data_IF_211620959567
#
_entry.id   IF_211620959567
#
_cell.length_a   1.000
_cell.length_b   1.000
_cell.length_c   1.000
_cell.angle_alpha   90.00
_cell.angle_beta   90.00
_cell.angle_gamma   90.00
#
_symmetry.space_group_name_H-M   'P 1'
#
loop_
_entity.id
_entity.type
_entity.pdbx_description
1 polymer ?
#
# COMPACT_ATOMS: atom_id res chain seq x y z
N UNK A 1 12.02 17.54 43.89
CA UNK A 1 11.24 17.48 42.89
C UNK A 1 10.70 18.35 41.60
N UNK A 2 10.71 19.70 42.42
CA UNK A 2 10.90 20.40 40.86
C UNK A 2 11.53 20.37 39.69
N UNK A 3 13.30 19.95 39.63
CA UNK A 3 14.05 19.37 38.86
C UNK A 3 13.48 18.29 37.75
N UNK A 4 12.59 17.56 38.23
CA UNK A 4 12.21 16.38 37.72
C UNK A 4 11.08 16.92 36.35
N UNK A 5 9.97 17.70 36.89
CA UNK A 5 8.88 17.96 36.45
C UNK A 5 9.53 19.22 35.42
N UNK A 6 10.38 19.78 34.91
CA UNK A 6 11.30 20.55 33.61
C UNK A 6 11.72 19.67 32.71
N UNK A 7 12.49 18.44 33.71
CA UNK A 7 12.41 17.69 32.10
C UNK A 7 11.89 16.77 31.47
N UNK A 8 10.63 16.49 32.20
CA UNK A 8 9.04 16.03 31.58
C UNK A 8 8.90 17.27 30.99
N UNK A 9 8.67 18.23 30.90
CA UNK A 9 7.79 19.42 29.97
C UNK A 9 8.65 20.04 28.99
N UNK A 10 9.72 19.62 28.92
CA UNK A 10 10.99 19.89 27.82
C UNK A 10 11.27 18.47 27.02
N UNK A 11 11.09 17.40 27.31
CA UNK A 11 10.73 16.36 26.42
C UNK A 11 9.04 16.09 25.94
N UNK A 12 8.02 16.71 26.77
CA UNK A 12 6.95 16.30 25.63
C UNK A 12 7.26 17.49 24.77
N UNK A 13 7.96 18.62 25.05
CA UNK A 13 8.42 19.84 23.95
C UNK A 13 8.68 18.84 22.56
N UNK A 14 9.71 18.19 22.83
CA UNK A 14 10.52 17.49 22.22
C UNK A 14 9.67 16.49 21.09
N UNK A 15 8.78 15.86 21.79
CA UNK A 15 8.20 14.51 20.81
C UNK A 15 6.89 15.40 20.34
N UNK A 16 6.73 17.03 20.14
CA UNK A 16 5.80 17.19 19.45
C UNK A 16 6.46 18.12 17.90
N UNK A 17 7.62 18.16 18.11
CA UNK A 17 8.54 18.59 17.44
C UNK A 17 8.90 17.79 16.45
N UNK A 18 9.16 16.18 17.00
CA UNK A 18 9.87 15.06 16.23
C UNK A 18 8.91 14.41 15.46
N UNK A 19 8.96 14.57 13.41
CA UNK A 19 8.30 13.63 12.81
C UNK A 19 9.24 12.51 12.32
N UNK A 20 7.99 11.49 12.98
CA UNK A 20 8.88 10.14 12.30
C UNK A 20 8.01 9.65 11.29
N UNK A 21 8.86 8.99 10.24
CA UNK A 21 8.69 8.74 8.94
C UNK A 21 8.83 7.15 9.07
N UNK A 22 7.96 6.51 8.40
CA UNK A 22 8.09 4.94 8.53
C UNK A 22 7.82 4.04 7.21
N UNK A 23 8.66 4.60 6.10
CA UNK A 23 8.14 3.92 4.79
C UNK A 23 7.72 2.59 4.67
N UNK A 24 7.22 2.25 3.07
CA UNK A 24 6.86 0.97 3.34
C UNK A 24 6.60 0.66 1.73
N UNK A 25 6.51 -0.65 0.91
CA UNK A 25 5.97 -0.38 -0.11
C UNK A 25 4.86 0.18 -0.54
N UNK A 26 3.78 -0.35 0.61
CA UNK A 26 2.55 -0.24 0.02
C UNK A 26 1.79 0.73 1.06
N UNK A 27 2.20 1.09 2.35
CA UNK A 27 1.93 1.92 2.99
C UNK A 27 3.31 2.89 3.54
N UNK A 28 2.72 4.28 3.45
CA UNK A 28 3.94 4.94 4.25
C UNK A 28 2.84 5.72 5.90
N UNK A 29 3.75 5.21 7.12
CA UNK A 29 3.49 5.89 8.71
C UNK A 29 3.81 7.13 8.24
N UNK A 30 3.52 8.03 9.06
CA UNK A 30 4.26 8.95 9.30
C UNK A 30 3.37 9.80 10.40
N UNK A 31 4.00 10.49 11.58
CA UNK A 31 3.20 11.23 12.51
C UNK A 31 4.28 11.76 13.38
N UNK A 32 4.02 12.57 14.33
CA UNK A 32 4.70 13.41 15.30
C UNK A 32 5.49 11.78 16.79
N UNK A 33 6.03 11.90 16.79
CA UNK A 33 6.80 11.16 18.26
C UNK A 33 6.25 11.06 19.22
N UNK A 34 4.93 11.96 19.27
CA UNK A 34 4.16 12.21 20.46
C UNK A 34 2.93 11.27 19.83
N UNK A 35 2.25 11.24 18.85
CA UNK A 35 1.46 10.52 18.13
C UNK A 35 0.78 9.87 18.65
N UNK A 36 -0.59 8.80 19.31
CA UNK A 36 -0.19 7.53 19.53
C UNK A 36 -0.70 6.66 18.33
N UNK A 37 -1.31 7.07 17.45
CA UNK A 37 -1.09 6.46 16.17
C UNK A 37 -0.57 7.26 15.39
N UNK A 38 0.12 6.85 13.95
CA UNK A 38 0.85 7.23 12.65
C UNK A 38 -0.37 7.48 11.90
N UNK A 39 -0.47 8.13 11.07
CA UNK A 39 -1.42 8.49 9.53
C UNK A 39 -0.84 7.57 8.67
N UNK A 40 -1.80 6.36 8.67
CA UNK A 40 -1.34 5.40 7.11
C UNK A 40 -1.90 5.84 6.30
N UNK A 41 -1.11 6.00 5.12
CA UNK A 41 -1.44 6.26 3.88
C UNK A 41 -1.23 5.80 2.67
N UNK A 42 -1.30 5.35 1.46
CA UNK A 42 -1.20 4.30 0.50
C UNK A 42 0.29 5.26 -0.32
N UNK A 43 1.23 4.58 -0.25
CA UNK A 43 2.81 5.14 -0.58
C UNK A 43 2.18 4.99 -2.20
N UNK A 44 1.82 5.82 -2.71
CA UNK A 44 1.60 5.85 -4.29
C UNK A 44 1.30 7.82 -4.26
N UNK A 45 1.98 7.91 -6.00
CA UNK A 45 0.86 8.82 -6.21
C UNK A 45 0.63 8.35 -7.75
N UNK A 46 -0.66 9.30 -8.28
CA UNK A 46 -0.60 9.43 -9.62
C UNK A 46 -0.51 10.81 -9.96
N UNK A 47 0.19 10.59 -10.78
CA UNK A 47 0.85 11.79 -12.27
C UNK A 47 -0.36 11.94 -13.23
N UNK A 48 -0.83 13.19 -13.87
CA UNK A 48 -1.27 13.47 -14.94
C UNK A 48 -0.10 12.84 -16.20
N UNK A 49 -0.89 12.10 -16.56
CA UNK A 49 0.25 11.99 -18.32
C UNK A 49 -0.04 13.11 -19.06
N UNK A 50 1.16 13.70 -19.60
CA UNK A 50 1.11 14.54 -20.78
C UNK A 50 0.62 13.76 -21.64
N UNK A 51 0.25 14.83 -23.06
CA UNK A 51 -0.50 14.37 -24.34
C UNK A 51 0.68 13.75 -25.03
N UNK A 52 -0.02 12.27 -25.60
CA UNK A 52 0.35 11.24 -26.41
C UNK A 52 2.02 10.64 -25.68
N UNK A 53 2.00 10.66 -23.95
CA UNK A 53 2.87 10.48 -23.16
C UNK A 53 2.61 8.45 -22.89
N UNK A 54 3.46 8.41 -22.02
CA UNK A 54 3.32 6.60 -22.73
C UNK A 54 2.74 6.24 -21.09
N UNK A 55 1.67 5.25 -21.19
CA UNK A 55 1.01 4.76 -19.74
C UNK A 55 2.07 3.97 -19.05
N UNK A 56 2.25 4.03 -17.50
CA UNK A 56 2.44 3.59 -17.12
C UNK A 56 1.25 3.47 -15.86
N UNK A 57 1.75 1.93 -15.11
CA UNK A 57 1.04 1.54 -13.83
C UNK A 57 1.38 0.39 -13.06
N UNK A 58 1.99 0.96 -11.75
CA UNK A 58 2.88 0.19 -11.17
C UNK A 58 1.67 -0.99 -10.25
N UNK A 59 1.81 -2.49 -11.05
CA UNK A 59 1.36 -3.35 -9.92
C UNK A 59 1.33 -3.07 -8.93
N UNK A 60 0.60 -3.46 -7.91
CA UNK A 60 0.38 -3.88 -6.65
C UNK A 60 0.48 -5.61 -6.13
N UNK A 61 -0.10 -6.25 -6.93
CA UNK A 61 0.37 -7.68 -7.43
C UNK A 61 1.90 -8.10 -7.79
N UNK A 62 2.37 -9.16 -7.42
CA UNK A 62 3.49 -9.63 -8.05
C UNK A 62 3.69 -9.80 -9.69
N UNK A 63 4.20 -9.47 -10.56
CA UNK A 63 4.26 -9.67 -12.11
C UNK A 63 4.26 -11.23 -12.47
N UNK A 64 2.96 -11.76 -13.44
CA UNK A 64 2.78 -12.92 -13.95
C UNK A 64 4.08 -13.95 -14.36
N UNK A 65 4.29 -14.52 -13.89
CA UNK A 65 6.03 -15.13 -14.10
C UNK A 65 4.74 -16.09 -15.67
N UNK A 66 5.98 -16.32 -16.28
CA UNK A 66 5.78 -17.49 -17.30
C UNK A 66 5.29 -18.69 -17.14
N UNK A 67 4.19 -19.31 -16.89
CA UNK A 67 3.90 -20.63 -16.47
C UNK A 67 4.43 -21.92 -17.15
N UNK A 68 5.44 -21.83 -17.14
CA UNK A 68 6.55 -22.90 -17.96
C UNK A 68 5.80 -24.27 -17.41
N UNK A 69 5.97 -25.65 -17.74
CA UNK A 69 5.45 -27.04 -17.44
C UNK A 69 6.08 -27.15 -15.75
N UNK A 70 7.85 -27.26 -15.66
CA UNK A 70 8.40 -27.41 -14.72
C UNK A 70 7.80 -26.26 -13.19
N UNK A 71 7.70 -25.20 -13.89
CA UNK A 71 7.23 -24.14 -12.98
C UNK A 71 5.67 -24.36 -12.14
N UNK A 72 5.10 -25.06 -13.17
CA UNK A 72 3.71 -25.33 -12.84
C UNK A 72 3.86 -27.17 -12.11
N UNK A 73 4.93 -27.94 -12.50
CA UNK A 73 4.68 -29.00 -11.57
C UNK A 73 5.60 -28.56 -10.42
N UNK A 74 6.33 -27.47 -10.46
CA UNK A 74 6.80 -26.91 -8.78
C UNK A 74 5.40 -26.27 -7.78
N UNK A 75 4.82 -25.69 -8.76
CA UNK A 75 3.51 -25.00 -7.57
C UNK A 75 2.55 -26.20 -7.41
N UNK A 76 2.54 -26.89 -8.04
CA UNK A 76 1.48 -28.39 -7.64
C UNK A 76 2.33 -29.35 -6.64
N UNK A 77 3.72 -29.95 -6.85
CA UNK A 77 4.56 -29.94 -5.66
C UNK A 77 4.36 -29.58 -4.21
N UNK A 78 4.64 -28.00 -4.36
CA UNK A 78 4.44 -27.00 -3.18
C UNK A 78 2.69 -27.15 -2.52
N UNK A 79 1.97 -27.29 -3.42
CA UNK A 79 0.36 -27.38 -2.82
C UNK A 79 0.34 -28.59 -2.35
N UNK A 80 0.97 -29.97 -2.65
CA UNK A 80 0.51 -30.96 -2.32
C UNK A 80 1.06 -31.16 -1.08
N UNK A 81 2.82 -30.62 -0.76
CA UNK A 81 2.95 -30.38 0.52
C UNK A 81 2.72 -29.72 1.58
N UNK A 82 1.84 -28.37 1.22
CA UNK A 82 1.44 -27.92 2.03
C UNK A 82 -0.01 -28.45 2.63
N UNK A 83 -0.82 -28.73 1.95
CA UNK A 83 -2.40 -29.60 2.11
C UNK A 83 -1.80 -30.78 3.09
N UNK A 84 -0.51 -31.38 2.77
CA UNK A 84 -0.11 -33.04 3.63
C UNK A 84 0.34 -32.50 5.48
N UNK A 85 1.08 -31.67 5.00
CA UNK A 85 1.36 -30.64 6.39
C UNK A 85 -0.11 -30.18 7.22
N UNK A 86 -0.72 -29.64 6.30
CA UNK A 86 -2.10 -28.61 7.16
C UNK A 86 -3.15 -30.38 7.34
N UNK A 87 -2.87 -31.33 6.78
CA UNK A 87 -3.40 -32.97 7.12
C UNK A 87 -3.23 -33.59 8.44
N UNK A 88 -1.76 -33.55 8.65
CA UNK A 88 -0.80 -33.89 9.93
C UNK A 88 -1.11 -32.70 11.39
N UNK A 89 -1.70 -31.72 11.18
CA UNK A 89 -2.09 -30.68 12.24
C UNK A 89 -3.15 -31.03 12.58
N UNK A 90 -4.12 -31.46 13.67
CA UNK A 90 -5.47 -31.66 14.34
C UNK A 90 -5.58 -29.88 14.71
N UNK A 91 -6.84 -29.94 14.37
CA UNK A 91 -7.80 -29.15 14.78
C UNK A 91 -7.88 -29.04 16.48
N UNK A 92 -8.14 -28.09 16.82
CA UNK A 92 -8.31 -27.79 18.08
C UNK A 92 -9.18 -28.72 19.24
N UNK A 93 -10.03 -29.18 18.21
CA UNK A 93 -10.91 -30.10 19.21
C UNK A 93 -10.20 -31.80 18.76
N UNK A 94 -8.96 -31.85 18.27
CA UNK A 94 -8.03 -33.09 18.27
C UNK A 94 -8.59 -33.74 16.98
N UNK A 95 -9.73 -33.11 16.26
CA UNK A 95 -9.72 -33.96 15.17
C UNK A 95 -9.02 -33.97 13.99
N UNK A 96 -9.46 -34.69 12.95
CA UNK A 96 -8.62 -34.30 11.60
C UNK A 96 -9.33 -33.37 10.58
N UNK A 97 -8.09 -32.68 9.79
CA UNK A 97 -8.56 -32.00 9.12
C UNK A 97 -9.21 -32.82 7.79
N UNK A 98 -9.94 -32.35 7.12
CA UNK A 98 -10.72 -32.78 5.94
C UNK A 98 -11.03 -31.75 5.12
N UNK A 99 -9.98 -31.90 3.54
CA UNK A 99 -10.19 -30.95 2.67
C UNK A 99 -11.72 -31.57 2.25
N UNK A 100 -11.81 -29.74 1.27
CA UNK A 100 -13.44 -29.96 0.15
C UNK A 100 -12.26 -30.64 -1.32
N UNK A 101 -12.96 -31.00 -2.17
CA UNK A 101 -12.24 -31.15 -3.09
C UNK A 101 -12.86 -30.22 -3.74
N UNK A 102 -11.48 -29.21 -4.64
CA UNK A 102 -11.48 -28.00 -5.65
C UNK A 102 -12.55 -28.14 -6.69
N UNK A 103 -12.99 -29.01 -6.94
CA UNK A 103 -14.11 -29.27 -8.37
C UNK A 103 -15.85 -29.14 -7.66
N UNK A 104 -15.98 -29.38 -6.57
CA UNK A 104 -17.20 -29.39 -5.84
C UNK A 104 -17.45 -27.74 -4.83
N UNK A 105 -16.19 -27.17 -4.75
CA UNK A 105 -16.19 -25.47 -4.92
C UNK A 105 -16.29 -24.94 -5.67
N UNK A 106 -15.95 -25.24 -7.10
CA UNK A 106 -16.07 -24.39 -8.40
C UNK A 106 -17.32 -24.75 -8.94
N UNK A 107 -17.93 -25.54 -9.07
CA UNK A 107 -19.39 -26.24 -9.26
C UNK A 107 -20.26 -25.40 -8.44
N UNK A 108 -20.10 -25.21 -7.01
CA UNK A 108 -20.61 -24.37 -6.42
C UNK A 108 -20.58 -22.80 -6.76
N UNK A 109 -19.38 -22.29 -6.82
CA UNK A 109 -19.31 -20.96 -6.91
C UNK A 109 -19.66 -20.36 -8.36
N UNK A 110 -19.87 -21.25 -9.28
CA UNK A 110 -20.11 -21.52 -11.05
C UNK A 110 -22.21 -21.12 -10.75
N UNK A 111 -22.71 -21.12 -9.58
CA UNK A 111 -23.96 -21.03 -9.61
C UNK A 111 -24.04 -19.90 -8.65
N UNK A 112 -23.44 -19.55 -7.72
CA UNK A 112 -23.11 -18.33 -7.27
C UNK A 112 -24.35 -17.05 -7.76
N UNK A 113 -24.74 -16.72 -7.40
CA UNK A 113 -25.28 -15.09 -8.07
C UNK A 113 -24.82 -13.74 -7.05
N UNK A 114 -24.34 -12.87 -7.85
CA UNK A 114 -24.17 -11.95 -6.68
C UNK A 114 -25.36 -11.32 -6.67
N UNK A 115 -25.45 -10.76 -4.85
CA UNK A 115 -26.55 -9.53 -4.83
C UNK A 115 -26.29 -8.71 -4.35
N UNK A 116 -27.34 -7.59 -5.22
CA UNK A 116 -26.67 -6.01 -4.81
C UNK A 116 -27.40 -5.50 -3.67
N UNK A 117 -26.20 -5.54 -2.56
CA UNK A 117 -27.33 -4.68 -1.11
C UNK A 117 -27.48 -2.82 -1.13
N UNK A 118 -26.32 -2.77 -1.96
CA UNK A 118 -26.50 -1.22 -1.72
C UNK A 118 -25.61 -0.71 -3.27
N UNK A 119 -25.12 -0.10 -3.22
CA UNK A 119 -24.32 1.29 -4.47
C UNK A 119 -22.93 0.95 -3.84
N UNK A 120 -22.09 -0.28 -4.25
CA UNK A 120 -20.80 -0.63 -3.83
C UNK A 120 -19.75 0.13 -4.30
N UNK A 121 -18.65 0.98 -3.90
CA UNK A 121 -17.70 0.93 -4.65
C UNK A 121 -17.38 2.42 -4.90
N UNK A 122 -18.13 3.37 -4.22
CA UNK A 122 -18.06 4.81 -3.96
C UNK A 122 -17.94 5.55 -5.27
N UNK A 123 -17.75 7.32 -5.51
CA UNK A 123 -17.89 7.44 -6.47
C UNK A 123 -16.19 7.70 -7.04
N UNK A 124 -15.87 7.80 -8.17
CA UNK A 124 -15.03 7.90 -8.62
C UNK A 124 -14.63 9.10 -8.72
N UNK A 125 -13.17 9.84 -7.79
CA UNK A 125 -12.67 11.08 -7.61
C UNK A 125 -12.72 11.75 -8.59
N UNK A 126 -13.40 12.92 -8.68
CA UNK A 126 -12.90 13.93 -9.59
C UNK A 126 -12.04 15.02 -9.02
N UNK A 127 -10.45 14.66 -9.66
CA UNK A 127 -9.36 15.38 -9.14
C UNK A 127 -9.31 16.86 -10.31
N UNK A 128 -8.97 18.04 -9.84
CA UNK A 128 -8.44 19.11 -10.48
C UNK A 128 -7.02 19.43 -10.02
N UNK A 129 -6.44 18.51 -11.05
CA UNK A 129 -4.88 18.58 -10.00
C UNK A 129 -4.19 18.07 -11.22
N UNK A 130 -2.94 18.11 -11.25
CA UNK A 130 -1.83 17.33 -12.24
C UNK A 130 -0.94 15.94 -10.97
N UNK A 131 -1.75 16.02 -10.06
CA UNK A 131 -1.45 14.64 -9.20
C UNK A 131 -2.32 14.04 -7.43
N UNK A 132 -2.52 12.86 -7.68
CA UNK A 132 -3.46 12.80 -6.43
C UNK A 132 -2.68 12.10 -5.52
N UNK A 133 -2.42 12.05 -4.78
CA UNK A 133 -1.52 11.14 -3.54
C UNK A 133 -2.49 9.88 -2.48
N UNK A 134 -2.08 9.68 -2.21
CA UNK A 134 -2.64 8.33 -0.93
C UNK A 134 -3.57 7.27 -1.32
N UNK A 135 -4.49 7.08 -0.58
CA UNK A 135 -5.72 6.27 -0.47
C UNK A 135 -6.78 6.94 -1.72
N UNK A 136 -6.75 7.78 -1.99
CA UNK A 136 -7.53 8.83 -3.24
C UNK A 136 -6.78 7.89 -4.61
N UNK A 137 -5.78 7.32 -4.78
CA UNK A 137 -5.25 7.11 -6.18
C UNK A 137 -6.22 5.78 -6.31
N UNK A 138 -6.91 5.21 -5.60
CA UNK A 138 -7.90 3.72 -5.29
C UNK A 138 -8.91 3.78 -6.00
N UNK A 139 -9.09 5.29 -6.04
CA UNK A 139 -10.27 6.23 -6.21
C UNK A 139 -10.39 6.89 -8.01
N UNK A 140 -9.20 6.96 -8.16
CA UNK A 140 -9.33 7.18 -9.80
C UNK A 140 -9.66 6.84 -10.75
N UNK A 141 -10.24 7.33 -11.84
CA UNK A 141 -11.20 6.54 -12.47
C UNK A 141 -10.02 6.05 -14.02
N UNK A 142 -9.54 4.94 -13.70
CA UNK A 142 -9.19 4.10 -15.23
C UNK A 142 -9.03 4.48 -16.26
N UNK A 143 -10.21 4.85 -16.42
CA UNK A 143 -10.00 6.15 -18.40
C UNK A 143 -9.54 6.87 -18.32
N UNK A 144 -8.80 7.65 -17.42
CA UNK A 144 -8.57 8.71 -17.48
C UNK A 144 -7.07 8.77 -17.37
N UNK A 145 -6.03 9.65 -17.67
CA UNK A 145 -4.92 10.06 -18.23
C UNK A 145 -3.90 9.99 -16.95
N UNK A 146 -3.98 9.34 -15.74
CA UNK A 146 -3.03 8.99 -14.97
C UNK A 146 -2.03 7.89 -15.21
N UNK A 147 -0.73 8.24 -14.73
CA UNK A 147 0.05 7.29 -14.35
C UNK A 147 0.50 6.82 -12.78
N UNK A 148 0.46 5.47 -12.73
CA UNK A 148 0.11 5.28 -11.37
C UNK A 148 1.70 4.87 -10.47
N UNK A 149 1.83 5.14 -9.73
CA UNK A 149 3.90 5.08 -9.23
C UNK A 149 3.55 4.93 -7.75
N UNK A 150 4.13 3.65 -7.49
CA UNK A 150 5.02 3.38 -6.32
C UNK A 150 6.20 3.42 -6.26
N UNK A 151 6.50 4.59 -5.27
CA UNK A 151 8.24 4.63 -5.32
C UNK A 151 8.98 3.92 -4.70
N UNK A 152 8.56 2.92 -4.02
CA UNK A 152 9.00 1.93 -2.97
C UNK A 152 8.61 0.39 -3.40
N UNK A 153 9.57 -0.82 -3.73
CA UNK A 153 8.90 -1.85 -4.08
C UNK A 153 9.53 -3.26 -3.38
N UNK A 154 9.29 -3.78 -2.77
CA UNK A 154 10.14 -4.79 -1.88
C UNK A 154 10.96 -4.48 -1.14
N UNK A 155 10.50 -3.62 -0.76
CA UNK A 155 11.63 -2.49 0.71
C UNK A 155 12.70 -1.85 -0.17
N UNK A 156 12.60 -1.70 -1.22
CA UNK A 156 13.77 -1.15 -1.75
C UNK A 156 13.25 0.41 -2.91
N UNK A 157 13.58 1.20 -3.08
CA UNK A 157 13.46 2.45 -4.13
C UNK A 157 13.15 1.37 -5.74
N UNK A 158 12.00 2.06 -6.08
CA UNK A 158 11.28 1.71 -7.24
C UNK A 158 11.67 1.95 -9.11
N UNK A 159 13.02 1.53 -8.62
CA UNK A 159 13.79 1.94 -9.78
C UNK A 159 13.81 1.26 -11.36
N UNK A 160 13.45 1.54 -12.29
CA UNK A 160 13.47 1.19 -13.86
C UNK A 160 13.34 2.13 -14.98
N UNK A 161 13.61 1.32 -15.97
CA UNK A 161 13.66 1.79 -17.57
C UNK A 161 12.12 2.90 -17.76
N UNK A 162 11.25 1.76 -17.67
CA UNK A 162 9.73 3.00 -17.61
C UNK A 162 9.52 4.25 -16.84
N UNK A 163 8.13 4.46 -16.91
CA UNK A 163 7.85 5.95 -17.18
C UNK A 163 7.72 6.75 -15.45
N UNK A 164 8.62 7.58 -14.78
CA UNK A 164 8.71 7.84 -13.11
C UNK A 164 9.59 6.59 -12.46
N UNK A 165 10.41 6.10 -13.18
CA UNK A 165 11.47 5.05 -12.67
C UNK A 165 12.87 5.54 -12.88
N UNK A 166 12.76 6.42 -12.83
CA UNK A 166 14.72 7.20 -12.63
C UNK A 166 14.49 7.43 -11.24
N UNK A 167 15.51 7.83 -10.90
CA UNK A 167 16.04 7.83 -9.27
C UNK A 167 15.22 9.23 -8.74
N UNK A 168 15.45 10.08 -9.39
CA UNK A 168 15.17 11.55 -9.40
C UNK A 168 13.61 11.69 -9.63
N UNK A 169 12.68 10.60 -10.12
CA UNK A 169 11.44 10.58 -10.31
C UNK A 169 10.76 9.96 -9.17
N UNK A 170 11.55 9.07 -8.78
CA UNK A 170 11.25 8.30 -7.65
C UNK A 170 11.39 8.98 -6.50
N UNK A 171 12.30 9.71 -6.23
CA UNK A 171 12.67 11.02 -5.00
C UNK A 171 11.54 12.32 -5.15
N UNK A 172 11.10 12.72 -6.06
CA UNK A 172 10.35 13.48 -5.95
C UNK A 172 8.98 13.05 -6.12
N UNK A 173 8.46 11.66 -6.26
CA UNK A 173 7.47 11.04 -5.73
C UNK A 173 7.32 11.05 -4.67
N UNK A 174 8.73 10.30 -3.73
CA UNK A 174 8.75 10.41 -2.35
C UNK A 174 8.25 11.41 -1.54
N UNK A 175 9.37 12.54 -2.32
CA UNK A 175 9.09 14.45 -1.65
C UNK A 175 7.57 14.62 -1.69
N UNK A 176 7.01 14.61 -2.69
CA UNK A 176 5.52 14.57 -3.16
C UNK A 176 4.79 14.27 -2.15
N UNK A 177 4.76 12.69 -1.78
CA UNK A 177 3.99 12.19 -0.93
C UNK A 177 4.15 12.14 0.41
N UNK A 178 5.19 12.18 0.81
CA UNK A 178 5.86 12.86 2.34
C UNK A 178 4.89 13.97 2.58
N UNK A 179 5.97 14.93 2.06
CA UNK A 179 4.86 16.41 2.03
C UNK A 179 3.43 17.10 1.94
N UNK A 180 3.18 16.05 1.13
CA UNK A 180 1.36 16.10 0.78
C UNK A 180 0.85 15.48 2.51
N UNK A 181 1.47 14.64 3.12
CA UNK A 181 0.87 13.70 4.32
C UNK A 181 1.01 14.96 5.68
N UNK A 182 2.36 15.21 5.63
CA UNK A 182 3.17 16.44 6.33
C UNK A 182 2.02 17.27 6.65
N UNK A 183 1.52 18.12 5.26
CA UNK A 183 0.54 19.05 5.16
C UNK A 183 -0.96 18.86 5.23
N UNK A 184 -1.22 17.94 4.82
CA UNK A 184 -2.67 17.36 5.25
C UNK A 184 -3.05 16.48 5.89
N UNK A 185 -2.85 16.35 6.44
CA UNK A 185 -2.59 14.61 7.60
C UNK A 185 -2.26 15.40 8.72
N UNK A 186 -1.18 15.86 9.10
CA UNK A 186 -0.87 16.33 10.42
C UNK A 186 -0.88 17.89 10.42
N UNK A 187 -1.39 17.96 9.65
CA UNK A 187 -1.70 19.98 9.66
C UNK A 187 -0.14 20.92 9.88
N UNK A 188 0.80 20.51 9.33
CA UNK A 188 1.60 21.03 9.62
C UNK A 188 2.05 22.03 8.71
N UNK A 189 2.20 23.41 8.00
CA UNK A 189 3.05 24.03 7.11
C UNK A 189 4.32 23.64 6.14
N UNK A 190 4.42 23.25 5.19
CA UNK A 190 5.76 22.96 4.85
C UNK A 190 7.05 24.28 5.30
N UNK A 191 6.51 25.37 5.36
CA UNK A 191 6.94 26.48 5.72
C UNK A 191 8.35 26.66 7.42
N UNK A 192 7.08 25.70 8.38
CA UNK A 192 7.52 25.35 10.05
C UNK A 192 8.08 24.11 9.48
N UNK A 193 8.23 23.07 8.57
CA UNK A 193 9.01 22.12 9.42
C UNK A 193 10.77 22.50 9.65
N UNK A 194 11.24 23.74 9.43
CA UNK A 194 12.58 24.26 10.36
C UNK A 194 11.92 24.07 12.03
N UNK A 195 11.22 23.95 12.22
CA UNK A 195 10.89 24.10 13.80
C UNK A 195 10.45 22.47 14.08
N UNK A 196 10.51 21.56 13.23
CA UNK A 196 10.50 20.14 13.18
C UNK A 196 11.83 18.97 13.20
#
# INVERSE_FOLDING_TARGET
MMHLQGNQANLEIQKQTIIVIHPGSLYVRIGRASDSNPHTELHAIARKRYPGGLRHSDSVLPPLAPMTEELLQEVEDCRLQVSHTLQLCLQSDGGRRYGTPPQQIAGFNRRAQPEVISSSGGEWTKHEGDCVVGNEVLHINPALDYNIHFPIKRGELNIHSGVGGSLTSVLTDLQDIWSWVIHYKLNIPLNDLKHY
#
